data_IF_386917736295
#
_entry.id   IF_386917736295
#
_cell.length_a   1.000
_cell.length_b   1.000
_cell.length_c   1.000
_cell.angle_alpha   90.00
_cell.angle_beta   90.00
_cell.angle_gamma   90.00
#
_symmetry.space_group_name_H-M   'P 1'
#
loop_
_entity.id
_entity.type
_entity.pdbx_description
1 polymer ?
#
# COMPACT_ATOMS: atom_id res chain seq x y z
N UNK A 1 -1.32 -29.01 -20.56
CA UNK A 1 -0.29 -28.44 -19.46
C UNK A 1 0.07 -29.18 -18.01
N UNK A 2 1.19 -29.64 -18.26
CA UNK A 2 2.25 -30.27 -17.49
C UNK A 2 2.36 -29.23 -16.27
N UNK A 3 2.55 -29.92 -14.73
CA UNK A 3 2.77 -28.97 -13.63
C UNK A 3 4.18 -28.54 -13.84
N UNK A 4 5.30 -29.23 -14.26
CA UNK A 4 6.71 -28.40 -14.78
C UNK A 4 6.74 -27.32 -15.28
N UNK A 5 5.69 -26.82 -16.78
CA UNK A 5 5.55 -25.81 -17.49
C UNK A 5 4.75 -24.56 -16.44
N UNK A 6 4.00 -25.07 -15.41
CA UNK A 6 3.12 -24.38 -14.61
C UNK A 6 4.05 -23.53 -13.87
N UNK A 7 5.08 -24.36 -13.15
CA UNK A 7 5.92 -23.88 -12.41
C UNK A 7 7.18 -22.83 -13.24
N UNK A 8 7.42 -23.47 -14.51
CA UNK A 8 8.87 -22.66 -14.88
C UNK A 8 7.59 -21.22 -15.32
N UNK A 9 6.64 -21.14 -15.99
CA UNK A 9 5.39 -20.01 -16.07
C UNK A 9 5.64 -19.24 -14.80
N UNK A 10 4.92 -19.23 -13.39
CA UNK A 10 5.24 -18.66 -12.37
C UNK A 10 6.79 -18.42 -12.49
N UNK A 11 7.94 -19.00 -11.93
CA UNK A 11 9.03 -18.26 -11.55
C UNK A 11 9.95 -16.87 -12.60
N UNK A 12 8.91 -17.65 -14.19
CA UNK A 12 9.40 -16.55 -15.24
C UNK A 12 8.75 -14.96 -14.60
N UNK A 13 7.83 -15.09 -14.42
CA UNK A 13 6.61 -14.19 -14.02
C UNK A 13 7.03 -13.42 -12.71
N UNK A 14 7.40 -14.32 -11.84
CA UNK A 14 8.09 -13.67 -10.51
C UNK A 14 9.37 -12.89 -10.87
N UNK A 15 10.54 -13.53 -11.45
CA UNK A 15 11.87 -12.83 -12.25
C UNK A 15 11.21 -11.39 -12.92
N UNK A 16 10.23 -11.31 -13.41
CA UNK A 16 9.65 -9.98 -14.48
C UNK A 16 9.16 -9.14 -13.68
N UNK A 17 8.47 -9.54 -12.08
CA UNK A 17 7.78 -8.94 -11.47
C UNK A 17 8.69 -8.52 -10.18
N UNK A 18 9.90 -9.28 -10.00
CA UNK A 18 11.29 -8.41 -9.22
C UNK A 18 11.84 -7.55 -9.83
N UNK A 19 12.07 -7.81 -11.14
CA UNK A 19 12.53 -6.50 -12.06
C UNK A 19 12.05 -5.16 -12.05
N UNK A 20 10.20 -5.84 -12.56
CA UNK A 20 9.54 -4.72 -12.51
C UNK A 20 9.46 -3.88 -11.14
N UNK A 21 9.54 -4.60 -10.17
CA UNK A 21 9.52 -3.99 -8.76
C UNK A 21 10.76 -3.51 -8.72
N UNK A 22 12.27 -3.63 -8.96
CA UNK A 22 13.32 -2.73 -8.75
C UNK A 22 13.40 -1.57 -9.63
N UNK A 23 12.76 -1.22 -10.76
CA UNK A 23 12.62 -0.34 -11.30
C UNK A 23 11.59 0.28 -11.03
N UNK A 24 10.66 0.35 -10.84
CA UNK A 24 9.62 1.39 -9.97
C UNK A 24 10.37 1.88 -8.13
N UNK A 25 11.08 0.88 -7.87
CA UNK A 25 11.26 1.56 -6.63
C UNK A 25 13.38 2.36 -6.82
N UNK A 26 13.35 1.84 -7.57
CA UNK A 26 14.80 2.80 -8.36
C UNK A 26 13.72 4.34 -8.15
N UNK A 27 12.52 4.62 -9.06
CA UNK A 27 11.58 5.56 -9.28
C UNK A 27 11.06 6.03 -7.81
N UNK A 28 10.89 5.10 -7.09
CA UNK A 28 10.09 5.70 -5.82
C UNK A 28 10.72 6.05 -4.72
N UNK A 29 12.38 6.88 -5.15
CA UNK A 29 12.30 7.32 -4.18
C UNK A 29 12.48 9.01 -3.99
N UNK A 30 10.80 9.27 -4.46
CA UNK A 30 10.18 10.20 -3.87
C UNK A 30 8.57 10.17 -3.81
N UNK A 31 8.67 9.11 -2.57
CA UNK A 31 7.01 9.21 -1.57
C UNK A 31 6.24 10.75 -2.02
N UNK A 32 7.21 11.65 -2.59
CA UNK A 32 5.88 13.06 -2.32
C UNK A 32 5.50 12.95 -4.07
N UNK A 33 5.30 12.26 -4.67
CA UNK A 33 4.62 12.06 -5.92
C UNK A 33 3.48 11.43 -6.40
N UNK A 34 2.40 11.47 -4.89
CA UNK A 34 1.43 10.95 -4.95
C UNK A 34 0.57 12.20 -5.09
N UNK A 35 -0.41 12.52 -6.15
CA UNK A 35 -0.96 13.63 -6.52
C UNK A 35 -2.07 13.90 -5.06
N UNK A 36 -2.29 12.56 -4.56
CA UNK A 36 -3.60 12.24 -3.39
C UNK A 36 -2.43 13.01 -1.97
N UNK A 37 -1.91 12.73 -2.10
CA UNK A 37 -0.66 13.26 -0.33
C UNK A 37 -0.16 14.58 -0.38
N UNK A 38 0.23 15.04 -1.82
CA UNK A 38 0.74 16.65 -1.67
C UNK A 38 -0.54 17.36 -1.62
N UNK A 39 -1.96 17.49 -1.79
CA UNK A 39 -3.08 18.27 -1.63
C UNK A 39 -3.12 18.93 -0.26
N UNK A 40 -2.32 18.01 1.13
CA UNK A 40 -2.25 18.26 1.84
C UNK A 40 -1.53 17.84 2.60
N UNK A 41 -0.06 18.74 2.38
CA UNK A 41 0.88 18.43 3.23
C UNK A 41 0.75 19.25 4.64
N UNK A 42 -0.44 20.12 4.75
CA UNK A 42 -0.86 20.84 5.80
C UNK A 42 -0.61 20.43 6.99
N UNK A 43 -1.94 19.32 6.63
CA UNK A 43 -2.59 18.18 7.31
C UNK A 43 -2.17 17.32 8.31
N UNK A 44 -0.86 16.94 7.57
CA UNK A 44 0.21 16.08 8.01
C UNK A 44 1.16 16.61 8.96
N UNK A 45 1.26 17.51 10.08
CA UNK A 45 2.47 17.96 10.66
C UNK A 45 3.64 16.87 10.47
N UNK A 46 4.86 17.20 10.50
CA UNK A 46 5.92 16.30 10.69
C UNK A 46 5.76 15.36 11.92
N UNK A 47 5.48 15.88 12.68
CA UNK A 47 4.68 15.12 14.43
C UNK A 47 3.82 14.47 14.52
N UNK A 48 3.18 14.51 13.19
CA UNK A 48 1.94 13.24 13.65
C UNK A 48 3.07 11.90 13.84
N UNK A 49 2.46 11.28 15.03
CA UNK A 49 2.72 9.61 15.58
C UNK A 49 1.88 8.92 14.61
N UNK A 50 2.15 7.64 13.59
CA UNK A 50 1.17 7.21 12.63
C UNK A 50 0.35 7.20 13.05
N UNK A 51 -0.24 6.82 14.30
CA UNK A 51 -1.61 6.28 15.18
C UNK A 51 -1.96 7.31 15.49
N UNK A 52 -3.62 7.58 15.21
CA UNK A 52 -4.73 8.51 16.15
C UNK A 52 -4.61 7.84 17.46
N UNK A 53 -4.48 8.19 18.43
CA UNK A 53 -4.30 7.56 19.68
C UNK A 53 -5.69 6.52 19.80
N UNK A 54 -5.16 5.28 20.47
CA UNK A 54 -6.74 4.76 21.16
C UNK A 54 -8.07 5.52 21.62
N UNK A 55 -8.69 5.93 20.77
CA UNK A 55 -9.82 6.48 20.90
C UNK A 55 -11.01 5.53 21.50
N UNK A 56 -11.48 5.11 22.39
CA UNK A 56 -12.66 4.63 22.36
C UNK A 56 -13.83 5.25 22.01
N UNK A 57 -14.62 3.93 20.42
CA UNK A 57 -15.11 4.88 20.17
C UNK A 57 -16.73 4.15 21.07
N UNK A 58 -17.62 5.03 21.26
CA UNK A 58 -18.93 4.58 21.49
C UNK A 58 -19.87 4.90 20.59
N UNK A 59 -20.21 3.54 20.45
CA UNK A 59 -21.37 3.50 19.17
C UNK A 59 -22.76 2.91 19.65
N UNK A 60 -23.67 3.39 19.33
CA UNK A 60 -24.94 2.66 19.23
C UNK A 60 -25.41 2.16 18.38
N UNK A 61 -26.18 1.26 18.77
CA UNK A 61 -26.74 0.01 17.42
C UNK A 61 -27.98 0.45 18.04
N UNK A 62 -29.20 1.16 17.12
CA UNK A 62 -30.77 1.03 16.71
C UNK A 62 -30.84 -0.29 15.89
N UNK A 63 -31.46 -1.06 17.03
CA UNK A 63 -32.15 -2.45 16.18
C UNK A 63 -33.82 -2.14 16.09
N UNK A 64 -34.08 -2.18 14.93
CA UNK A 64 -35.29 -1.79 14.49
C UNK A 64 -36.03 -3.22 14.29
N UNK A 65 -37.26 -3.83 14.90
CA UNK A 65 -38.16 -4.58 15.11
C UNK A 65 -38.11 -5.33 13.34
#
# INVERSE_FOLDING_TARGET
MSSREVERSLREHGDMFVMFASLTLEDKFEIGVLPVVCEFSDVFPSDVSDVPPEREVEFVIDVVP
#
